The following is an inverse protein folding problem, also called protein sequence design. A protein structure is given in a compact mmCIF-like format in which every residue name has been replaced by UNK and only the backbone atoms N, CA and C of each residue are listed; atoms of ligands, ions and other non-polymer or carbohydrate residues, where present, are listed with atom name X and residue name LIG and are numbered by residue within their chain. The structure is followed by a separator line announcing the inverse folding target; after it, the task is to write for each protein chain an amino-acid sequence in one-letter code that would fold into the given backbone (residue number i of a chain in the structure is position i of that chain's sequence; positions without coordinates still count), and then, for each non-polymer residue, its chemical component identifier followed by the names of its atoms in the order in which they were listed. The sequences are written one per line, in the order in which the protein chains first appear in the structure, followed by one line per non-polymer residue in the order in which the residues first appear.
data_IF_546088724352
#
_entry.id   IF_546088724352
#
_cell.length_a   1.000
_cell.length_b   1.000
_cell.length_c   1.000
_cell.angle_alpha   90.00
_cell.angle_beta   90.00
_cell.angle_gamma   90.00
#
_symmetry.space_group_name_H-M   'P 1'
#
loop_
_entity.id
_entity.type
_entity.pdbx_description
1 polymer ?
#
# COMPACT_ATOMS: atom_id res chain seq x y z
N UNK A 1 -11.89 1.57 -13.54
CA UNK A 1 -11.57 2.70 -13.25
C UNK A 1 -10.42 3.26 -12.66
N UNK A 2 -9.47 4.20 -12.50
CA UNK A 2 -8.48 4.36 -12.75
C UNK A 2 -7.77 4.96 -11.32
N UNK A 3 -7.14 4.18 -10.68
CA UNK A 3 -6.59 4.43 -9.41
C UNK A 3 -5.55 4.36 -9.19
N UNK A 4 -4.46 5.29 -8.09
CA UNK A 4 -3.11 5.22 -7.97
C UNK A 4 -2.75 4.55 -7.18
N UNK A 5 -2.05 3.26 -7.33
CA UNK A 5 -1.62 2.47 -6.61
C UNK A 5 -0.36 2.50 -5.23
N UNK A 6 -0.69 2.08 -4.23
CA UNK A 6 -0.01 2.81 -3.00
C UNK A 6 0.68 1.10 -2.33
N UNK A 7 1.74 1.46 -1.34
CA UNK A 7 2.09 0.63 -0.83
C UNK A 7 2.63 0.82 0.65
N UNK A 8 2.57 0.29 1.75
CA UNK A 8 3.49 -0.15 3.20
C UNK A 8 4.03 -0.85 3.28
N UNK A 9 5.52 -0.49 2.87
CA UNK A 9 6.96 -1.91 3.33
C UNK A 9 7.05 -1.88 4.69
N UNK A 10 6.84 -2.75 5.68
CA UNK A 10 7.61 -2.61 6.85
C UNK A 10 8.52 -4.20 6.50
N UNK A 11 9.60 -3.78 7.49
CA UNK A 11 10.75 -4.35 7.10
C UNK A 11 11.64 -4.12 8.35
N UNK A 12 12.26 -5.39 8.46
CA UNK A 12 13.21 -5.21 9.39
C UNK A 12 14.79 -5.16 8.96
N UNK A 13 15.09 -4.18 9.81
CA UNK A 13 15.95 -2.90 9.52
C UNK A 13 17.42 -4.12 9.21
N UNK A 14 17.68 -5.42 10.36
CA UNK A 14 18.72 -6.22 9.93
C UNK A 14 18.78 -7.09 8.23
N UNK A 15 17.56 -6.90 7.62
CA UNK A 15 17.81 -7.98 6.20
C UNK A 15 17.87 -6.12 5.44
N UNK A 16 18.73 -5.57 5.15
CA UNK A 16 18.45 -4.26 3.80
C UNK A 16 18.20 -4.78 2.77
N UNK A 17 19.14 -5.63 2.34
CA UNK A 17 18.75 -6.46 0.90
C UNK A 17 17.10 -6.67 0.57
N UNK A 18 16.33 -7.33 1.93
CA UNK A 18 15.08 -7.53 1.73
C UNK A 18 13.89 -6.19 1.05
N UNK A 19 14.69 -5.31 1.78
CA UNK A 19 14.13 -3.93 1.44
C UNK A 19 13.77 -3.58 0.32
N UNK A 20 15.67 -3.45 -0.33
CA UNK A 20 16.16 -3.11 -1.52
C UNK A 20 16.02 -4.05 -2.83
N UNK A 21 15.31 -5.26 -2.52
CA UNK A 21 14.44 -6.08 -3.72
C UNK A 21 12.95 -6.11 -3.52
N UNK A 22 12.70 -6.41 -2.58
CA UNK A 22 11.00 -5.74 -2.25
C UNK A 22 10.87 -4.14 -3.48
N UNK A 23 11.72 -3.20 -3.11
CA UNK A 23 11.32 -1.71 -3.92
C UNK A 23 11.70 -1.74 -5.23
N UNK A 24 12.92 -2.90 -5.67
CA UNK A 24 13.17 -3.17 -7.12
C UNK A 24 11.88 -3.80 -7.77
N UNK A 25 11.53 -5.01 -7.13
CA UNK A 25 10.37 -5.14 -7.56
C UNK A 25 8.80 -4.59 -7.86
N UNK A 26 8.52 -3.76 -6.78
CA UNK A 26 7.38 -3.20 -7.12
C UNK A 26 7.74 -1.68 -7.83
N UNK A 27 8.55 -0.93 -7.68
CA UNK A 27 8.89 -0.27 -9.16
C UNK A 27 8.63 -1.26 -10.58
N UNK A 28 9.10 -2.00 -10.57
CA UNK A 28 9.11 -2.86 -12.02
C UNK A 28 7.46 -2.69 -12.28
N UNK A 29 6.48 -3.32 -11.23
CA UNK A 29 5.15 -3.25 -11.08
C UNK A 29 4.85 -2.19 -11.48
N UNK A 30 4.78 -0.87 -10.81
CA UNK A 30 4.09 0.46 -11.37
C UNK A 30 4.78 1.37 -12.01
N UNK A 31 5.88 1.13 -12.59
CA UNK A 31 6.81 2.13 -12.91
C UNK A 31 7.57 3.17 -12.56
N UNK A 32 8.00 2.39 -10.83
CA UNK A 32 8.45 3.08 -10.44
C UNK A 32 7.34 4.46 -9.52
N UNK A 33 7.97 4.99 -8.30
CA UNK A 33 7.68 5.76 -7.42
C UNK A 33 7.63 7.22 -7.84
N UNK A 34 6.22 7.81 -7.08
CA UNK A 34 6.61 9.13 -7.37
C UNK A 34 6.20 10.08 -6.24
N UNK A 35 5.96 9.47 -4.95
CA UNK A 35 6.32 9.92 -3.75
C UNK A 35 6.66 8.53 -2.71
N UNK A 36 7.37 8.84 -1.83
CA UNK A 36 8.21 7.95 -0.71
C UNK A 36 8.08 9.25 0.18
N UNK A 37 7.47 8.05 0.96
CA UNK A 37 7.61 8.89 2.58
C UNK A 37 8.83 9.21 3.52
N UNK A 38 9.05 9.76 4.72
CA UNK A 38 10.11 9.32 5.79
C UNK A 38 10.15 8.02 5.67
N UNK A 39 11.26 7.50 6.47
CA UNK A 39 11.56 6.15 6.91
C UNK A 39 11.25 6.10 8.64
N UNK A 40 9.59 5.63 8.99
CA UNK A 40 8.88 5.67 10.20
C UNK A 40 9.31 4.42 11.06
N UNK A 41 9.46 4.58 12.68
CA UNK A 41 9.73 3.30 13.58
C UNK A 41 8.34 3.60 14.20
N UNK A 42 7.03 2.98 14.46
CA UNK A 42 6.14 2.52 14.77
C UNK A 42 6.16 1.48 16.53
N UNK A 43 6.38 2.22 17.34
CA UNK A 43 7.37 1.02 17.93
C UNK A 43 5.58 -0.20 18.28
N UNK A 44 4.95 0.44 18.28
CA UNK A 44 3.29 -0.58 18.28
C UNK A 44 3.50 -1.83 17.30
N UNK A 45 4.12 -1.49 16.21
CA UNK A 45 4.01 -2.70 15.33
C UNK A 45 4.94 -3.74 15.95
N UNK A 46 5.52 -3.59 16.21
CA UNK A 46 6.33 -4.92 16.81
C UNK A 46 6.05 -5.78 17.92
N UNK A 47 4.92 -5.09 18.33
CA UNK A 47 4.19 -5.73 19.45
C UNK A 47 3.50 -7.25 18.50
N UNK A 48 2.93 -6.77 17.28
CA UNK A 48 1.95 -7.76 16.36
C UNK A 48 3.17 -8.07 15.40
N UNK A 49 4.18 -7.71 14.76
CA UNK A 49 5.27 -8.81 14.17
C UNK A 49 6.38 -8.72 14.65
N UNK A 50 6.83 -8.31 16.07
CA UNK A 50 7.94 -8.66 16.26
C UNK A 50 8.53 -10.42 16.51
N UNK A 51 7.70 -11.14 17.19
CA UNK A 51 7.93 -12.49 17.19
C UNK A 51 8.02 -13.41 15.90
N UNK A 52 7.78 -12.58 14.81
CA UNK A 52 7.33 -13.27 13.14
C UNK A 52 9.02 -12.33 12.69
N UNK A 53 9.05 -11.53 12.86
CA UNK A 53 10.14 -10.49 11.27
C UNK A 53 10.98 -10.31 12.43
N UNK A 54 11.16 -10.14 13.92
CA UNK A 54 12.09 -9.86 14.77
C UNK A 54 12.61 -8.54 14.57
N UNK A 55 13.13 -7.53 15.11
CA UNK A 55 13.50 -6.32 15.11
C UNK A 55 15.21 -5.40 15.11
N UNK A 56 15.08 -4.74 14.84
CA UNK A 56 14.13 -3.07 14.99
C UNK A 56 13.10 -3.31 13.39
N UNK A 57 11.86 -3.10 13.78
CA UNK A 57 11.28 -2.59 12.10
C UNK A 57 11.21 -1.39 12.02
N UNK A 58 10.90 -0.70 10.39
CA UNK A 58 10.67 0.31 10.01
C UNK A 58 9.14 0.25 9.30
N UNK A 59 9.01 1.33 8.89
CA UNK A 59 7.82 1.32 8.04
C UNK A 59 8.09 2.63 6.68
N UNK A 60 7.81 1.77 5.35
CA UNK A 60 7.97 3.09 4.38
C UNK A 60 6.63 3.26 3.75
N UNK A 61 6.22 4.29 3.36
CA UNK A 61 4.82 4.46 2.33
C UNK A 61 5.55 4.96 0.75
N UNK A 62 4.80 4.54 -0.04
CA UNK A 62 5.18 4.18 -1.09
C UNK A 62 3.88 4.64 -1.88
N UNK A 63 4.33 5.51 -3.18
CA UNK A 63 2.86 6.03 -4.21
C UNK A 63 3.20 5.86 -5.43
N UNK A 64 3.01 4.55 -6.29
CA UNK A 64 3.18 4.37 -7.60
C UNK A 64 2.69 5.12 -8.78
N UNK A 65 3.83 5.31 -9.89
CA UNK A 65 3.88 6.46 -10.34
C UNK A 65 3.17 6.12 -11.29
N UNK A 66 2.92 4.99 -11.99
CA UNK A 66 1.52 4.45 -13.08
C UNK A 66 0.37 4.10 -12.29
N UNK A 67 -1.14 4.88 -13.02
CA UNK A 67 -2.20 4.78 -12.73
C UNK A 67 -2.52 2.82 -12.99
N UNK A 68 -3.26 2.65 -12.18
CA UNK A 68 -3.54 1.05 -12.42
C UNK A 68 -5.54 1.15 -12.45
N UNK A 69 -6.08 -0.24 -13.40
CA UNK A 69 -7.31 -0.24 -13.10
C UNK A 69 -7.50 -1.13 -11.70
N UNK A 70 -8.95 -0.18 -10.96
CA UNK A 70 -9.31 -0.72 -10.02
C UNK A 70 -10.04 -2.29 -10.05
N UNK A 71 -10.70 -2.26 -11.34
CA UNK A 71 -11.47 -3.80 -11.44
C UNK A 71 -10.68 -4.95 -11.26
N UNK A 72 -10.74 -6.04 -10.17
CA UNK A 72 -10.28 -7.12 -10.29
C UNK A 72 -10.12 -8.08 -11.05
N UNK A 73 -11.30 -7.83 -12.20
CA UNK A 73 -11.33 -8.77 -13.85
C UNK A 73 -10.65 -7.96 -14.56
N UNK A 74 -9.52 -7.06 -14.33
CA UNK A 74 -9.17 -6.24 -15.53
C UNK A 74 -7.68 -7.46 -15.78
N UNK A 75 -7.69 -7.16 -16.81
CA UNK A 75 -6.56 -7.92 -17.20
C UNK A 75 -5.00 -7.33 -17.35
N UNK A 76 -5.07 -5.79 -16.91
CA UNK A 76 -3.88 -5.51 -16.16
C UNK A 76 -3.47 -5.60 -14.80
N UNK A 77 -2.50 -5.05 -14.25
CA UNK A 77 -2.42 -5.21 -12.75
C UNK A 77 -3.85 -4.32 -12.68
N UNK A 78 -4.01 -4.92 -11.11
CA UNK A 78 -5.02 -4.37 -10.42
C UNK A 78 -4.68 -4.66 -8.58
N UNK A 79 -5.56 -3.97 -7.75
CA UNK A 79 -5.09 -3.93 -6.34
C UNK A 79 -4.87 -5.53 -6.05
N UNK A 80 -6.08 -6.72 -6.82
CA UNK A 80 -5.85 -8.27 -6.25
C UNK A 80 -4.22 -9.04 -6.37
N UNK A 81 -4.27 -8.82 -7.77
CA UNK A 81 -3.01 -9.20 -8.38
C UNK A 81 -1.54 -8.23 -7.56
N UNK A 82 -1.86 -7.16 -7.30
CA UNK A 82 -0.45 -6.78 -6.78
C UNK A 82 -0.40 -7.46 -5.18
N UNK A 83 -1.86 -7.76 -3.97
CA UNK A 83 -1.87 -8.36 -3.19
C UNK A 83 -1.15 -9.83 -3.54
N UNK A 84 -1.04 -10.16 -4.55
CA UNK A 84 -0.70 -11.94 -4.60
C UNK A 84 0.38 -11.63 -4.80
N UNK A 85 1.20 -10.45 -5.74
CA UNK A 85 2.62 -10.08 -6.48
C UNK A 85 3.01 -10.05 -4.79
N UNK A 86 2.74 -9.06 -3.94
CA UNK A 86 3.51 -9.09 -3.04
C UNK A 86 3.64 -10.11 -2.14
N UNK A 87 2.55 -10.61 -1.99
CA UNK A 87 2.94 -12.07 -1.15
C UNK A 87 3.35 -13.22 -1.16
N UNK A 88 4.08 -13.17 -2.91
CA UNK A 88 4.93 -14.13 -2.85
C UNK A 88 6.25 -13.25 -3.05
N UNK A 89 6.81 -12.09 -2.82
CA UNK A 89 7.95 -11.21 -2.53
C UNK A 89 7.86 -11.46 -1.08
N UNK A 90 7.29 -11.13 -0.46
CA UNK A 90 7.14 -11.30 1.12
C UNK A 90 8.05 -13.08 1.25
N UNK A 91 7.03 -14.57 0.62
CA UNK A 91 7.26 -15.29 0.75
C UNK A 91 9.06 -15.54 0.37
N UNK A 92 9.77 -15.13 -1.16
CA UNK A 92 10.44 -15.56 -1.68
C UNK A 92 11.37 -14.83 -1.05
N UNK A 93 11.40 -13.61 -0.02
CA UNK A 93 12.51 -12.66 0.35
C UNK A 93 12.54 -13.44 1.87
N UNK A 94 11.62 -14.41 2.71
CA UNK A 94 11.55 -14.44 4.38
C UNK A 94 12.94 -15.60 4.38
N UNK A 95 13.57 -15.33 5.15
CA UNK A 95 14.58 -15.73 6.17
C UNK A 95 14.20 -16.73 7.09
N UNK A 96 14.60 -17.93 6.96
CA UNK A 96 14.53 -19.26 8.17
C UNK A 96 13.18 -19.70 8.42
N UNK A 97 12.68 -19.17 7.31
CA UNK A 97 10.89 -19.42 7.43
C UNK A 97 10.03 -18.52 7.47
N UNK A 98 10.50 -17.31 7.79
CA UNK A 98 9.90 -16.01 8.58
C UNK A 98 9.75 -14.79 7.73
N UNK A 99 9.01 -13.81 7.60
CA UNK A 99 9.30 -13.27 7.35
C UNK A 99 9.95 -11.90 7.47
N UNK A 100 10.83 -11.25 6.57
CA UNK A 100 11.63 -10.47 7.20
C UNK A 100 11.41 -8.87 6.53
N UNK A 101 10.02 -9.29 5.38
CA UNK A 101 9.33 -8.10 5.13
C UNK A 101 8.02 -7.98 4.86
N UNK A 102 7.09 -7.21 5.22
CA UNK A 102 5.59 -7.34 4.64
C UNK A 102 5.50 -5.87 4.28
N UNK A 103 4.78 -6.38 2.83
CA UNK A 103 4.04 -5.34 2.08
C UNK A 103 2.74 -5.37 1.83
N UNK A 104 1.91 -4.43 2.06
CA UNK A 104 0.39 -3.76 2.21
C UNK A 104 0.28 -2.89 1.39
N UNK A 105 -0.44 -3.66 0.03
CA UNK A 105 -0.75 -2.83 -1.33
C UNK A 105 -1.77 -2.66 -0.99
N UNK A 106 -2.38 -0.89 -1.36
CA UNK A 106 -3.62 -0.43 -1.38
C UNK A 106 -3.62 0.43 -2.57
N UNK A 107 -4.66 1.49 -2.44
CA UNK A 107 -4.55 2.22 -3.47
C UNK A 107 -5.50 3.44 -2.79
N UNK A 108 -5.48 4.80 -3.64
CA UNK A 108 -6.11 6.06 -3.51
C UNK A 108 -6.92 6.32 -4.56
N UNK A 109 -8.08 6.39 -4.35
CA UNK A 109 -8.92 6.89 -5.39
C UNK A 109 -9.27 8.67 -5.20
N UNK A 110 -10.48 9.17 -5.60
CA UNK A 110 -10.89 10.42 -5.53
C UNK A 110 -11.18 10.46 -4.25
N UNK A 111 -12.17 9.54 -3.50
CA UNK A 111 -12.59 9.72 -2.42
C UNK A 111 -12.16 8.94 -0.66
N UNK A 112 -11.22 7.80 -1.33
CA UNK A 112 -10.44 6.95 -0.76
C UNK A 112 -9.09 6.52 -0.50
N UNK A 113 -8.80 5.85 0.67
CA UNK A 113 -7.51 5.17 0.78
C UNK A 113 -8.10 3.41 1.19
N UNK A 114 -7.56 2.63 0.37
CA UNK A 114 -7.68 1.27 0.80
C UNK A 114 -6.31 0.48 1.03
N UNK A 115 -6.66 -0.62 1.97
CA UNK A 115 -5.54 -1.91 1.88
C UNK A 115 -6.67 -3.18 1.39
N UNK A 116 -5.50 -3.67 0.99
CA UNK A 116 -5.15 -5.16 0.59
C UNK A 116 -4.66 -6.15 1.76
N UNK A 117 -5.22 -7.21 1.74
CA UNK A 117 -5.53 -8.06 2.87
C UNK A 117 -5.58 -9.49 2.65
N UNK A 118 -4.87 -10.46 3.11
CA UNK A 118 -5.33 -11.78 3.07
C UNK A 118 -6.96 -12.31 4.35
N UNK A 119 -6.66 -11.41 5.13
CA UNK A 119 -7.39 -12.06 6.74
C UNK A 119 -8.49 -11.60 6.76
N UNK A 120 -9.64 -12.45 6.27
CA UNK A 120 -11.27 -11.83 6.63
C UNK A 120 -11.51 -11.54 7.78
N UNK A 121 -12.23 -10.52 8.28
CA UNK A 121 -13.05 -8.93 9.21
C UNK A 121 -14.00 -8.42 8.60
N UNK A 122 -14.92 -8.38 9.76
CA UNK A 122 -16.36 -7.54 9.43
C UNK A 122 -16.22 -6.42 8.55
N UNK A 123 -14.98 -5.56 8.54
CA UNK A 123 -14.96 -4.38 7.39
C UNK A 123 -14.10 -4.30 6.36
N UNK A 124 -14.13 -5.36 5.78
CA UNK A 124 -13.24 -6.11 4.82
C UNK A 124 -14.33 -6.51 3.47
N UNK A 125 -14.19 -5.92 2.51
CA UNK A 125 -15.12 -6.95 1.61
C UNK A 125 -14.28 -7.57 0.30
N UNK A 126 -14.87 -8.53 -0.10
CA UNK A 126 -13.86 -9.43 -0.64
C UNK A 126 -13.90 -8.77 -2.17
N UNK A 127 -11.85 -9.18 -2.66
CA UNK A 127 -12.15 -9.20 -4.11
C UNK A 127 -11.50 -10.04 -5.07
N UNK A 128 -11.67 -11.66 -4.43
CA UNK A 128 -11.20 -12.32 -5.11
C UNK A 128 -9.83 -13.14 -4.23
N UNK A 129 -10.30 -14.39 -4.90
CA UNK A 129 -9.02 -15.33 -4.16
C UNK A 129 -8.57 -15.05 -2.94
N UNK A 130 -9.19 -15.07 -1.80
CA UNK A 130 -9.15 -14.76 -0.70
C UNK A 130 -8.20 -13.72 -0.36
N UNK A 131 -8.57 -12.81 -1.36
CA UNK A 131 -7.88 -11.22 -0.68
C UNK A 131 -9.35 -10.43 -0.53
N UNK A 132 -9.25 -9.83 0.52
CA UNK A 132 -9.76 -8.81 0.80
C UNK A 132 -9.44 -6.83 0.84
N UNK A 133 -10.41 -6.19 0.53
CA UNK A 133 -10.07 -4.52 1.01
C UNK A 133 -10.76 -3.85 1.88
N UNK A 134 -10.03 -3.06 2.90
CA UNK A 134 -10.13 -2.51 3.85
C UNK A 134 -10.26 -0.55 4.09
N UNK A 135 -11.66 -0.32 3.46
CA UNK A 135 -10.89 1.33 3.64
C UNK A 135 -10.43 2.13 4.69
N UNK A 136 -9.49 2.57 4.90
CA UNK A 136 -8.64 2.87 5.91
C UNK A 136 -9.04 4.67 5.88
N UNK A 137 -9.49 5.57 4.67
CA UNK A 137 -9.54 6.75 4.97
C UNK A 137 -11.16 7.04 4.17
N UNK A 138 -11.84 8.17 4.28
CA UNK A 138 -12.74 8.88 3.48
C UNK A 138 -12.41 10.68 3.63
N UNK A 139 -12.33 10.90 2.31
CA UNK A 139 -11.96 12.58 2.01
C UNK A 139 -13.29 12.72 2.08
N UNK A 140 -13.07 13.92 3.31
CA UNK A 140 -14.40 14.77 3.33
C UNK A 140 -14.11 16.03 3.74
N UNK A 141 -14.68 16.70 3.66
CA UNK A 141 -14.52 18.43 4.35
C UNK A 141 -12.94 18.73 4.11
N UNK A 142 -12.57 18.68 3.03
CA UNK A 142 -11.18 18.76 2.32
C UNK A 142 -9.68 18.13 2.88
N UNK A 143 -10.78 17.13 3.88
CA UNK A 143 -8.91 16.11 4.67
C UNK A 143 -9.18 14.87 4.52
N UNK A 144 -8.73 13.69 4.85
CA UNK A 144 -9.01 12.51 5.01
C UNK A 144 -9.28 12.47 6.16
N UNK A 145 -10.30 11.64 6.93
CA UNK A 145 -11.17 11.17 7.91
C UNK A 145 -10.43 9.89 7.98
N UNK A 146 -9.93 9.24 9.21
CA UNK A 146 -10.05 8.08 9.95
C UNK A 146 -11.41 7.38 9.91
N UNK A 147 -11.52 6.31 10.23
CA UNK A 147 -12.56 5.57 10.40
C UNK A 147 -12.17 4.71 11.74
N UNK A 148 -13.17 3.81 12.74
CA UNK A 148 -13.28 3.61 13.55
C UNK A 148 -11.96 2.15 13.78
N UNK A 149 -11.95 1.55 12.59
CA UNK A 149 -11.26 0.53 12.60
C UNK A 149 -9.44 1.29 11.60
N UNK A 150 -9.31 1.97 11.22
CA UNK A 150 -8.09 2.42 10.96
C UNK A 150 -7.19 2.15 11.82
N UNK A 151 -5.66 1.43 10.87
CA UNK A 151 -4.53 1.28 11.80
C UNK A 151 -4.34 2.69 12.59
N UNK A 152 -3.25 2.36 13.74
CA UNK A 152 -2.63 3.26 14.55
C UNK A 152 -1.91 4.03 13.72
N UNK A 153 -1.07 3.27 13.20
CA UNK A 153 0.27 4.65 12.61
C UNK A 153 -0.65 5.43 11.47
N UNK A 154 -1.33 4.46 10.46
CA UNK A 154 -2.28 5.45 9.85
C UNK A 154 -3.29 6.67 10.41
N UNK A 155 -3.53 6.81 11.77
CA UNK A 155 -3.98 7.59 12.18
C UNK A 155 -2.95 8.57 12.60
N UNK A 156 -1.46 8.64 12.06
CA UNK A 156 -0.46 9.37 12.71
C UNK A 156 -0.92 10.74 11.51
N UNK A 157 -0.32 12.08 11.62
CA UNK A 157 -0.62 12.94 11.04
C UNK A 157 0.58 13.05 9.77
N UNK A 158 1.81 12.73 9.91
CA UNK A 158 2.95 12.60 9.16
C UNK A 158 2.31 11.74 8.08
N UNK A 159 1.78 10.65 8.39
CA UNK A 159 1.26 9.62 7.37
C UNK A 159 0.27 9.81 6.37
N UNK A 160 -1.00 10.53 7.15
CA UNK A 160 -2.24 11.53 6.48
C UNK A 160 -1.27 12.21 5.69
N UNK A 161 -0.90 13.16 6.44
CA UNK A 161 -0.05 14.17 5.06
C UNK A 161 0.53 13.83 4.42
N UNK A 162 1.27 12.79 4.07
CA UNK A 162 1.73 11.81 2.99
C UNK A 162 0.57 11.43 1.96
N UNK A 163 -0.67 10.29 2.66
CA UNK A 163 -2.02 10.41 1.43
C UNK A 163 -2.38 11.45 0.96
N UNK A 164 -2.72 12.56 1.89
CA UNK A 164 -3.29 14.04 1.10
C UNK A 164 -2.19 14.57 -0.19
N UNK A 165 -0.88 14.07 -0.26
CA UNK A 165 -0.05 14.69 -1.29
C UNK A 165 -0.26 13.27 -2.37
N UNK A 166 -0.16 12.17 -1.86
CA UNK A 166 -0.95 11.23 -2.90
C UNK A 166 -2.05 11.49 -3.78
N UNK A 167 -3.09 11.97 -2.94
CA UNK A 167 -4.24 11.72 -3.72
C UNK A 167 -4.12 13.05 -4.22
N UNK A 168 -3.55 14.23 -3.83
CA UNK A 168 -2.88 15.50 -4.75
C UNK A 168 -2.49 15.01 -6.27
N UNK A 169 -1.62 14.53 -5.94
CA UNK A 169 -0.91 13.91 -7.38
C UNK A 169 -1.78 13.16 -8.20
N UNK A 170 -2.42 12.16 -7.64
CA UNK A 170 -3.57 11.29 -8.28
C UNK A 170 -4.45 12.28 -9.34
N UNK A 171 -4.99 13.08 -8.62
CA UNK A 171 -6.26 13.70 -8.81
C UNK A 171 -5.96 14.69 -10.00
N UNK A 172 -3.99 15.24 -10.42
CA UNK A 172 -3.38 15.56 -11.52
C UNK A 172 -3.21 14.43 -12.48
N UNK A 173 -2.65 13.77 -12.27
CA UNK A 173 -2.51 12.18 -13.34
C UNK A 173 -3.58 11.59 -13.81
N UNK A 174 -5.01 11.75 -13.32
CA UNK A 174 -6.55 11.23 -13.75
C UNK A 174 -6.51 12.63 -14.83
N UNK A 175 -6.63 13.88 -14.74
CA UNK A 175 -7.17 14.47 -15.26
C UNK A 175 -6.29 14.76 -16.66
N UNK A 176 -5.21 14.51 -16.20
CA UNK A 176 -4.16 14.37 -17.74
C UNK A 176 -4.36 13.01 -18.53
N UNK A 177 -4.76 11.63 -18.22
CA UNK A 177 -5.13 10.42 -18.37
C UNK A 177 -6.54 10.65 -19.56
N UNK A 178 -7.51 11.68 -18.81
CA UNK A 178 -8.66 11.70 -19.40
C UNK A 178 -8.43 12.93 -20.29
N UNK A 179 -7.70 13.82 -20.52
CA UNK A 179 -7.11 14.41 -21.50
C UNK A 179 -6.51 14.00 -22.90
N UNK A 180 -5.90 12.66 -22.93
CA UNK A 180 -4.81 12.03 -23.58
C UNK A 180 -6.04 10.97 -24.35
N UNK A 181 -6.66 10.30 -23.90
CA UNK A 181 -8.12 9.64 -23.98
C UNK A 181 -9.23 10.23 -25.19
N UNK A 182 -9.18 11.43 -24.86
CA UNK A 182 -9.69 12.66 -25.91
C UNK A 182 -9.59 13.60 -26.57
N UNK A 183 -8.06 13.14 -26.92
CA UNK A 183 -7.36 13.97 -27.91
C UNK A 183 -6.95 12.60 -29.04
#
# INVERSE_FOLDING_TARGET
MLVKPTFSVLYNENFPSALETSLEELKRLVGGFDLTSEVYHFPHLERYYGKEMGYPLKRLYLSGKNLINADPCSQGLNPLKLKLLAMEIEKELSVGGNRVVNIDPGWVDKHHLFLTTHKERGGRFYLGKGIFAEMEYLYFGGDFRDLFWTYEDYRKREVKDFFLKVRKLYLKQLKEAERAKNS
#
